data_IF_487450572793
#
_entry.id   IF_487450572793
#
_cell.length_a   1.000
_cell.length_b   1.000
_cell.length_c   1.000
_cell.angle_alpha   90.00
_cell.angle_beta   90.00
_cell.angle_gamma   90.00
#
_symmetry.space_group_name_H-M   'P 1'
#
loop_
_entity.id
_entity.type
_entity.pdbx_description
1 polymer ?
#
# COMPACT_ATOMS: atom_id res chain seq x y z
N UNK A 1 22.83 16.68 -9.60
CA UNK A 1 24.45 16.05 -9.87
C UNK A 1 26.01 16.56 -8.98
N UNK A 2 27.03 15.74 -9.17
CA UNK A 2 27.67 15.71 -8.78
C UNK A 2 29.31 15.32 -9.58
N UNK A 3 30.94 15.60 -9.33
CA UNK A 3 31.68 15.28 -10.06
C UNK A 3 32.29 15.21 -9.22
N UNK A 4 33.47 13.92 -9.43
CA UNK A 4 34.85 13.35 -8.52
C UNK A 4 35.89 14.48 -8.87
N UNK A 5 35.45 15.60 -9.88
CA UNK A 5 36.26 16.53 -9.89
C UNK A 5 35.68 17.84 -11.11
N UNK A 6 36.55 18.51 -11.17
CA UNK A 6 35.91 20.17 -11.78
C UNK A 6 35.43 19.67 -12.95
N UNK A 7 36.74 19.02 -13.95
CA UNK A 7 36.31 18.36 -15.32
C UNK A 7 35.07 17.44 -15.29
N UNK A 8 35.14 16.32 -14.25
CA UNK A 8 34.04 15.37 -14.35
C UNK A 8 32.68 16.45 -14.11
N UNK A 9 32.53 17.10 -13.51
CA UNK A 9 31.64 18.15 -13.09
C UNK A 9 31.04 18.86 -14.36
N UNK A 10 32.17 19.73 -15.07
CA UNK A 10 31.59 20.30 -16.10
C UNK A 10 30.98 19.28 -17.40
N UNK A 11 31.67 18.11 -17.58
CA UNK A 11 31.24 16.91 -18.25
C UNK A 11 29.85 16.45 -17.85
N UNK A 12 29.30 16.11 -16.85
CA UNK A 12 27.91 15.76 -16.47
C UNK A 12 27.15 16.76 -16.37
N UNK A 13 27.36 17.82 -16.08
CA UNK A 13 26.48 19.26 -16.38
C UNK A 13 25.99 19.16 -17.75
N UNK A 14 26.90 19.43 -18.35
CA UNK A 14 26.96 19.53 -20.48
C UNK A 14 26.14 18.26 -20.67
N UNK A 15 26.16 17.13 -20.12
CA UNK A 15 25.06 16.02 -20.44
C UNK A 15 23.66 16.03 -20.20
N UNK A 16 23.61 16.43 -19.20
CA UNK A 16 22.44 16.72 -18.71
C UNK A 16 21.83 17.66 -19.19
N UNK A 17 22.21 19.11 -19.69
CA UNK A 17 21.71 19.77 -20.05
C UNK A 17 21.50 19.60 -21.78
N UNK A 18 22.34 18.86 -21.95
CA UNK A 18 22.36 18.78 -23.55
C UNK A 18 20.81 17.38 -23.92
N UNK A 19 20.88 17.02 -22.78
CA UNK A 19 19.58 15.89 -22.77
C UNK A 19 18.21 16.28 -22.13
N UNK A 20 18.28 16.47 -21.05
CA UNK A 20 16.88 17.01 -20.35
C UNK A 20 16.78 18.06 -20.61
N UNK A 21 15.29 18.72 -20.41
CA UNK A 21 14.56 19.74 -19.85
C UNK A 21 15.02 20.84 -18.86
N UNK A 22 16.95 21.36 -18.36
CA UNK A 22 16.85 21.65 -17.55
C UNK A 22 16.77 23.50 -17.31
N UNK A 23 16.18 24.02 -18.57
CA UNK A 23 15.39 25.30 -19.14
C UNK A 23 14.34 25.36 -18.06
N UNK A 24 13.24 24.56 -17.88
CA UNK A 24 12.12 24.00 -17.00
C UNK A 24 12.48 23.83 -15.49
N UNK A 25 13.42 22.76 -15.56
CA UNK A 25 13.65 22.14 -14.51
C UNK A 25 15.11 22.42 -14.38
N UNK A 26 15.71 23.35 -13.27
CA UNK A 26 17.01 23.92 -13.68
C UNK A 26 17.96 23.02 -12.46
N UNK A 27 18.96 22.56 -13.20
CA UNK A 27 19.80 21.16 -12.72
C UNK A 27 20.40 21.81 -11.35
N UNK A 28 20.26 21.53 -10.22
CA UNK A 28 21.29 21.49 -8.78
C UNK A 28 22.65 20.62 -9.07
N UNK A 29 23.69 21.38 -8.47
CA UNK A 29 25.33 20.90 -9.26
C UNK A 29 25.32 20.88 -7.46
N UNK A 30 25.86 19.53 -6.70
CA UNK A 30 26.18 19.40 -5.84
C UNK A 30 28.01 19.28 -5.67
N UNK A 31 28.50 19.71 -4.51
CA UNK A 31 29.90 20.06 -4.46
C UNK A 31 30.74 18.30 -4.36
N UNK A 32 30.29 17.59 -3.90
CA UNK A 32 30.90 16.21 -4.09
C UNK A 32 29.84 14.66 -4.07
N UNK A 33 30.62 13.94 -4.65
CA UNK A 33 29.58 12.71 -5.03
C UNK A 33 28.96 11.96 -3.54
N UNK A 34 29.34 12.39 -2.83
CA UNK A 34 28.79 12.18 -1.22
C UNK A 34 27.78 12.86 -1.34
N UNK A 35 27.35 14.01 -1.31
CA UNK A 35 26.00 14.85 -1.03
C UNK A 35 25.40 14.60 -2.01
N UNK A 36 25.59 13.86 -3.05
CA UNK A 36 24.73 13.86 -4.31
C UNK A 36 23.78 12.39 -3.94
N UNK A 37 24.98 11.35 -3.93
CA UNK A 37 24.52 9.70 -2.68
C UNK A 37 23.73 10.45 -1.85
N UNK A 38 23.76 11.22 -0.75
CA UNK A 38 23.65 10.77 0.41
C UNK A 38 21.98 11.68 -0.13
N UNK A 39 21.64 12.44 -0.80
CA UNK A 39 20.67 13.24 -1.56
C UNK A 39 19.55 12.37 -1.80
N UNK A 40 20.10 11.10 -2.48
CA UNK A 40 19.01 9.77 -2.80
C UNK A 40 18.47 9.17 -1.39
N UNK A 41 19.61 8.71 -0.77
CA UNK A 41 18.76 8.33 0.84
C UNK A 41 18.27 9.27 1.25
N UNK A 42 18.27 10.14 1.35
CA UNK A 42 17.63 11.01 2.61
C UNK A 42 16.43 11.56 2.20
N UNK A 43 16.19 11.58 0.29
CA UNK A 43 14.72 11.58 -0.23
C UNK A 43 13.70 10.65 0.19
N UNK A 44 14.31 9.09 -0.01
CA UNK A 44 13.44 7.95 0.12
C UNK A 44 12.97 7.69 1.63
N UNK A 45 13.84 7.93 2.23
CA UNK A 45 14.30 7.99 3.78
C UNK A 45 13.24 8.50 4.43
N UNK A 46 13.33 10.18 4.11
CA UNK A 46 12.56 11.10 4.58
C UNK A 46 11.03 10.54 4.14
N UNK A 47 10.65 9.89 2.78
CA UNK A 47 8.91 9.65 2.42
C UNK A 47 8.75 8.68 3.23
N UNK A 48 9.78 7.33 3.54
CA UNK A 48 9.45 5.96 4.31
C UNK A 48 8.37 6.17 5.49
N UNK A 49 9.62 7.53 6.18
CA UNK A 49 8.69 8.06 7.46
C UNK A 49 7.81 8.74 7.51
N UNK A 50 7.20 9.59 6.72
CA UNK A 50 6.05 9.92 6.48
C UNK A 50 5.20 9.33 6.65
N UNK A 51 5.22 7.77 5.72
CA UNK A 51 4.36 7.07 5.98
C UNK A 51 4.06 6.22 7.09
N UNK A 52 5.43 5.86 7.16
CA UNK A 52 5.08 4.89 8.79
C UNK A 52 4.64 5.94 9.95
N UNK A 53 4.75 7.21 10.04
CA UNK A 53 3.65 8.35 10.57
C UNK A 53 2.67 8.09 10.51
N UNK A 54 2.10 8.49 9.07
CA UNK A 54 0.53 8.64 8.81
C UNK A 54 -0.12 6.91 9.16
N UNK A 55 1.06 6.16 8.83
CA UNK A 55 -0.14 4.84 9.61
C UNK A 55 -0.34 4.52 10.69
N UNK A 56 0.80 5.30 11.84
CA UNK A 56 0.49 5.41 13.34
C UNK A 56 -0.75 6.14 13.62
N UNK A 57 -0.99 7.26 12.73
CA UNK A 57 -1.94 8.17 13.05
C UNK A 57 -3.20 7.69 12.02
N UNK A 58 -3.54 6.94 11.26
CA UNK A 58 -4.42 6.18 10.14
C UNK A 58 -5.09 5.23 11.75
N UNK A 59 -4.12 4.39 12.40
CA UNK A 59 -4.62 3.61 13.42
C UNK A 59 -5.42 4.64 14.40
N UNK A 60 -4.74 5.58 14.78
CA UNK A 60 -5.50 6.89 15.80
C UNK A 60 -7.02 6.79 14.85
N UNK A 61 -7.17 7.49 14.03
CA UNK A 61 -8.47 8.09 12.95
C UNK A 61 -9.45 6.90 13.03
N UNK A 62 -8.86 5.47 12.84
CA UNK A 62 -9.74 4.21 12.78
C UNK A 62 -10.78 4.23 13.88
N UNK A 63 -9.81 4.56 15.39
CA UNK A 63 -10.21 4.23 16.44
C UNK A 63 -11.01 5.40 17.06
N UNK A 64 -11.15 6.43 16.72
CA UNK A 64 -11.52 7.78 17.09
C UNK A 64 -12.27 8.09 16.10
N UNK A 65 -13.03 7.69 15.10
CA UNK A 65 -14.01 7.86 14.33
C UNK A 65 -13.82 9.13 13.56
N UNK A 66 -12.76 9.17 12.83
CA UNK A 66 -11.74 10.29 12.29
C UNK A 66 -11.56 9.91 10.88
N UNK A 67 -11.78 11.04 9.57
CA UNK A 67 -11.47 10.80 8.54
C UNK A 67 -10.03 11.37 7.92
N UNK A 68 -9.18 10.32 7.95
CA UNK A 68 -7.79 10.59 7.94
C UNK A 68 -7.68 11.48 6.43
N UNK A 69 -7.99 10.99 5.09
CA UNK A 69 -8.02 11.05 3.81
C UNK A 69 -8.58 13.15 4.40
N UNK A 70 -9.68 13.54 4.44
CA UNK A 70 -10.55 14.53 4.69
C UNK A 70 -9.47 15.77 5.94
N UNK A 71 -8.66 14.77 6.45
CA UNK A 71 -8.12 15.42 7.48
C UNK A 71 -6.34 15.91 6.99
N UNK A 72 -5.87 14.97 5.96
CA UNK A 72 -4.64 15.31 5.04
C UNK A 72 -4.94 16.21 4.27
N UNK A 73 -5.79 16.52 3.47
CA UNK A 73 -7.06 17.33 2.58
C UNK A 73 -6.88 18.92 3.03
N UNK A 74 -7.20 18.60 4.30
CA UNK A 74 -7.46 20.03 5.07
C UNK A 74 -6.09 20.58 5.36
N UNK A 75 -4.92 19.53 5.52
CA UNK A 75 -4.08 20.36 5.76
C UNK A 75 -3.10 20.54 4.95
N UNK A 76 -3.34 19.91 4.14
CA UNK A 76 -2.19 19.93 2.41
C UNK A 76 -2.48 21.56 1.54
N UNK A 77 -3.54 22.44 2.16
CA UNK A 77 -3.66 23.31 1.30
C UNK A 77 -2.68 24.61 1.87
N UNK A 78 -2.06 24.22 3.00
CA UNK A 78 -0.40 24.46 3.83
C UNK A 78 0.68 24.50 3.00
N UNK A 79 1.71 25.10 2.34
CA UNK A 79 2.91 25.30 1.66
C UNK A 79 3.82 24.70 2.23
N UNK A 80 3.54 24.58 3.57
CA UNK A 80 4.62 23.93 3.94
C UNK A 80 4.52 22.15 4.44
N UNK A 81 3.22 21.49 4.01
CA UNK A 81 2.93 20.58 4.62
C UNK A 81 2.01 19.60 3.19
N UNK A 82 2.24 20.56 2.09
CA UNK A 82 1.67 19.83 1.37
C UNK A 82 2.34 18.66 0.58
N UNK A 83 2.98 18.14 1.07
CA UNK A 83 3.87 16.63 0.44
C UNK A 83 3.46 15.64 1.63
N UNK A 84 2.23 15.97 2.68
CA UNK A 84 2.17 15.07 3.83
C UNK A 84 1.29 13.92 2.36
N UNK A 85 1.03 12.64 2.95
CA UNK A 85 0.67 11.53 1.86
C UNK A 85 -0.25 10.78 2.37
N UNK A 86 -1.07 10.03 2.00
CA UNK A 86 -2.12 9.04 2.88
C UNK A 86 -1.15 7.27 2.79
N UNK A 87 -1.25 6.83 3.88
CA UNK A 87 -0.04 5.85 4.44
C UNK A 87 -0.08 5.21 3.11
N UNK A 88 -1.16 4.13 3.12
CA UNK A 88 -1.59 2.91 2.03
C UNK A 88 -1.34 1.23 2.89
N UNK A 89 -1.29 0.62 2.28
CA UNK A 89 -1.34 -0.35 3.13
C UNK A 89 0.17 -1.25 3.24
N UNK A 90 1.23 -0.80 2.41
CA UNK A 90 2.70 -1.38 2.20
C UNK A 90 3.41 -0.48 0.93
N UNK A 91 4.69 -0.34 1.69
CA UNK A 91 5.60 0.54 0.78
C UNK A 91 6.20 -1.00 -0.33
N UNK A 92 6.48 -0.23 -1.16
CA UNK A 92 7.06 -1.53 -2.57
C UNK A 92 7.76 -0.91 -3.42
N UNK A 93 7.91 -1.35 -4.23
CA UNK A 93 9.09 -1.45 -5.06
C UNK A 93 10.65 -1.49 -4.59
N UNK A 94 11.84 -1.10 -5.31
CA UNK A 94 12.83 -1.66 -4.31
C UNK A 94 13.74 -0.44 -3.70
N UNK A 95 13.08 1.05 -4.29
CA UNK A 95 13.77 2.04 -3.12
C UNK A 95 13.15 2.20 -1.53
N UNK A 96 12.31 3.00 -1.54
CA UNK A 96 11.39 2.81 -0.20
C UNK A 96 11.75 1.68 1.18
N UNK A 97 11.73 0.43 0.37
CA UNK A 97 12.29 0.02 1.98
C UNK A 97 13.63 -0.73 2.62
N UNK A 98 14.34 -0.37 0.94
CA UNK A 98 16.12 -0.72 1.36
C UNK A 98 17.19 1.01 1.78
N UNK A 99 16.65 1.91 1.13
CA UNK A 99 17.61 2.96 1.19
C UNK A 99 17.87 3.64 2.41
N UNK A 100 16.58 3.69 3.50
CA UNK A 100 16.60 4.12 4.74
C UNK A 100 17.97 2.82 5.30
N UNK A 101 17.64 1.68 5.31
CA UNK A 101 18.67 0.55 5.98
C UNK A 101 19.74 0.70 5.52
N UNK A 102 20.46 1.29 4.07
CA UNK A 102 21.62 1.42 3.07
C UNK A 102 22.16 3.04 3.94
N UNK A 103 21.91 3.95 4.68
CA UNK A 103 22.31 4.79 5.13
C UNK A 103 22.47 4.23 6.67
N UNK A 104 22.14 3.90 7.34
CA UNK A 104 21.80 2.68 9.01
C UNK A 104 23.41 1.65 8.76
N UNK A 105 23.45 1.25 7.06
CA UNK A 105 24.66 -0.07 7.01
C UNK A 105 25.66 0.80 6.72
N UNK A 106 25.61 1.53 6.05
CA UNK A 106 26.74 2.84 5.79
C UNK A 106 27.32 3.25 6.81
N UNK A 107 26.86 4.32 7.51
CA UNK A 107 26.80 5.07 8.89
C UNK A 107 28.40 3.56 10.21
N UNK A 108 27.52 2.12 9.86
CA UNK A 108 28.62 1.49 10.38
C UNK A 108 29.18 0.62 9.89
N UNK A 109 29.50 0.62 8.80
CA UNK A 109 30.27 -0.08 7.66
C UNK A 109 31.01 0.46 7.39
N UNK A 110 30.39 1.13 6.51
CA UNK A 110 31.63 2.25 5.74
C UNK A 110 32.22 3.31 6.09
N UNK A 111 31.65 3.66 7.24
CA UNK A 111 32.52 4.98 7.79
C UNK A 111 32.84 4.35 9.28
N UNK A 112 32.89 3.73 9.68
CA UNK A 112 33.18 2.75 11.02
C UNK A 112 32.87 3.53 12.20
N UNK A 113 31.69 4.40 12.37
CA UNK A 113 31.12 4.63 13.67
C UNK A 113 30.69 3.55 14.59
N UNK A 114 30.54 3.26 15.71
CA UNK A 114 29.61 2.58 16.34
C UNK A 114 28.76 3.15 17.30
N UNK A 115 28.63 3.96 17.47
CA UNK A 115 27.38 4.81 18.17
C UNK A 115 25.98 4.76 17.44
N UNK A 116 24.87 4.63 17.84
CA UNK A 116 23.51 4.98 17.48
C UNK A 116 22.90 6.21 17.30
N UNK A 117 23.56 6.59 15.76
CA UNK A 117 22.33 7.96 15.49
C UNK A 117 21.21 8.09 14.85
N UNK A 118 20.27 6.63 14.46
CA UNK A 118 19.62 6.78 13.59
C UNK A 118 18.77 6.07 14.44
N UNK A 119 17.53 6.72 15.18
CA UNK A 119 16.39 6.35 16.33
C UNK A 119 14.85 6.20 14.95
N UNK A 120 15.06 7.35 14.07
CA UNK A 120 13.44 7.04 13.45
C UNK A 120 14.13 6.42 12.05
N UNK A 121 14.68 5.66 11.34
CA UNK A 121 14.94 5.33 10.34
C UNK A 121 14.69 3.90 10.45
N UNK A 122 15.38 3.06 11.50
CA UNK A 122 14.90 2.03 11.79
C UNK A 122 13.78 1.53 12.11
N UNK A 123 13.10 2.36 13.12
CA UNK A 123 11.46 2.38 13.62
C UNK A 123 10.36 2.59 12.28
N UNK A 124 10.75 3.33 10.95
CA UNK A 124 10.31 3.51 10.10
C UNK A 124 10.37 2.51 9.17
N UNK A 125 11.08 1.69 9.16
CA UNK A 125 11.43 0.65 8.09
C UNK A 125 10.39 -0.41 8.62
N UNK A 126 10.61 -0.69 10.40
CA UNK A 126 9.96 -2.00 10.99
C UNK A 126 8.56 -1.38 10.70
N UNK A 127 8.21 -0.02 10.90
CA UNK A 127 6.67 0.23 10.34
C UNK A 127 5.89 -0.08 9.26
N UNK A 128 6.93 0.35 8.15
CA UNK A 128 6.66 -0.08 6.61
C UNK A 128 6.25 -1.61 6.44
N UNK A 129 7.51 -2.43 7.16
CA UNK A 129 7.64 -3.51 6.79
C UNK A 129 6.38 -4.50 7.05
N UNK A 130 5.46 -3.82 8.40
CA UNK A 130 3.94 -4.67 9.01
C UNK A 130 3.01 -4.36 8.80
N UNK A 131 3.03 -2.91 8.46
CA UNK A 131 1.40 -2.31 8.17
C UNK A 131 0.03 -3.15 7.29
N UNK A 132 1.25 -3.62 6.37
CA UNK A 132 -0.10 -4.04 5.47
C UNK A 132 -0.58 -5.76 6.29
N UNK A 133 0.04 -6.00 7.16
CA UNK A 133 -0.77 -6.95 8.01
C UNK A 133 -2.24 -6.52 8.87
N UNK A 134 -2.30 -5.39 9.34
CA UNK A 134 -3.12 -4.68 9.53
C UNK A 134 -4.47 -4.81 8.72
N UNK A 135 -4.68 -4.84 7.45
CA UNK A 135 -5.55 -5.32 6.48
C UNK A 135 -6.41 -6.83 6.67
N UNK A 136 -5.40 -7.80 7.05
CA UNK A 136 -5.76 -8.85 7.46
C UNK A 136 -7.39 -8.90 8.51
N UNK A 137 -6.78 -7.83 9.34
CA UNK A 137 -7.78 -7.46 10.66
C UNK A 137 -8.83 -6.64 10.39
N UNK A 138 -8.84 -6.17 9.47
CA UNK A 138 -9.93 -4.98 9.19
C UNK A 138 -10.43 -6.39 7.92
N UNK A 139 -10.44 -6.86 7.29
CA UNK A 139 -11.43 -8.18 6.61
C UNK A 139 -11.76 -8.96 7.60
N UNK A 140 -11.33 -9.19 8.93
CA UNK A 140 -11.80 -10.48 9.75
C UNK A 140 -13.25 -9.64 10.72
N UNK A 141 -12.68 -8.20 10.80
CA UNK A 141 -13.38 -7.62 11.76
C UNK A 141 -15.05 -7.39 10.38
N UNK A 142 -14.76 -7.11 9.55
CA UNK A 142 -16.13 -6.63 8.54
C UNK A 142 -16.35 -8.05 8.06
N UNK A 143 -15.75 -9.10 8.03
CA UNK A 143 -16.75 -10.75 7.61
C UNK A 143 -17.67 -10.44 9.03
N UNK A 144 -17.07 -10.74 10.51
CA UNK A 144 -17.53 -10.77 11.49
C UNK A 144 -18.98 -10.08 11.74
N UNK A 145 -18.74 -8.71 11.33
CA UNK A 145 -19.78 -8.27 11.48
C UNK A 145 -20.89 -8.34 10.33
N UNK A 146 -20.46 -8.96 9.64
CA UNK A 146 -21.82 -9.99 8.80
C UNK A 146 -21.99 -10.88 8.98
N UNK A 147 -21.57 -11.92 10.76
CA UNK A 147 -21.97 -13.10 10.63
C UNK A 147 -21.19 -14.43 10.36
N UNK A 148 -20.33 -13.53 9.54
CA UNK A 148 -19.10 -14.62 8.24
C UNK A 148 -17.86 -14.92 8.89
N UNK A 149 -17.38 -16.30 9.21
CA UNK A 149 -16.32 -16.84 9.94
C UNK A 149 -15.19 -16.02 8.42
N UNK A 150 -13.68 -15.99 8.75
CA UNK A 150 -12.42 -15.86 7.61
C UNK A 150 -12.61 -17.04 7.32
N UNK A 151 -11.99 -18.24 7.94
CA UNK A 151 -11.75 -19.38 7.68
C UNK A 151 -12.52 -19.90 6.24
N UNK A 152 -12.36 -20.68 5.48
CA UNK A 152 -12.52 -20.47 3.41
C UNK A 152 -13.19 -19.36 3.30
N UNK A 153 -13.30 -18.29 3.75
CA UNK A 153 -13.98 -17.03 2.95
C UNK A 153 -13.42 -17.07 1.63
N UNK A 154 -14.01 -16.36 0.83
CA UNK A 154 -13.61 -16.34 -0.63
C UNK A 154 -13.01 -14.80 -0.68
N UNK A 155 -12.05 -14.66 -0.98
CA UNK A 155 -11.43 -13.19 -0.85
C UNK A 155 -10.67 -12.81 -2.15
N UNK A 156 -11.19 -11.64 -3.18
CA UNK A 156 -10.86 -10.79 -3.99
C UNK A 156 -9.87 -9.63 -3.28
N UNK A 157 -8.97 -9.94 -3.76
CA UNK A 157 -8.05 -9.10 -4.04
C UNK A 157 -7.35 -8.00 -5.29
N UNK A 158 -8.32 -6.93 -5.10
CA UNK A 158 -7.79 -5.97 -6.20
C UNK A 158 -6.71 -4.89 -6.59
N UNK A 159 -5.62 -5.54 -6.86
CA UNK A 159 -3.91 -4.75 -7.24
C UNK A 159 -3.20 -5.90 -6.47
N UNK A 160 -2.50 -5.82 -7.12
CA UNK A 160 -1.04 -6.72 -6.57
C UNK A 160 0.29 -5.98 -7.06
N UNK A 161 -0.01 -5.12 -7.96
CA UNK A 161 1.05 -3.67 -7.78
C UNK A 161 1.65 -3.00 -6.40
N UNK A 162 2.85 -3.15 -6.81
CA UNK A 162 3.20 -2.09 -5.27
C UNK A 162 2.23 -0.24 -6.07
N UNK A 163 2.06 0.12 -6.87
CA UNK A 163 1.33 1.23 -7.69
C UNK A 163 0.48 0.91 -8.04
N UNK A 164 0.07 2.11 -7.96
CA UNK A 164 -1.06 2.19 -9.66
C UNK A 164 -0.40 2.37 -10.74
N UNK A 165 -1.50 1.74 -11.90
CA UNK A 165 -1.06 1.41 -13.65
C UNK A 165 0.22 0.92 -14.18
N UNK A 166 0.65 0.38 -13.09
CA UNK A 166 1.71 -0.20 -13.45
C UNK A 166 2.02 -2.54 -13.16
N UNK A 167 2.53 -2.89 -14.04
CA UNK A 167 2.79 -4.32 -13.31
C UNK A 167 4.02 -5.10 -12.64
N UNK A 168 4.33 -4.09 -11.48
CA UNK A 168 5.22 -4.20 -10.72
C UNK A 168 5.13 -4.81 -9.38
N UNK A 169 5.61 -5.97 -8.75
CA UNK A 169 4.89 -6.98 -7.55
C UNK A 169 5.94 -6.51 -6.50
N UNK A 170 7.07 -6.21 -6.95
CA UNK A 170 8.19 -6.44 -5.84
C UNK A 170 8.02 -5.35 -4.57
N UNK A 171 8.41 -6.40 -3.59
CA UNK A 171 7.87 -5.86 -2.12
C UNK A 171 6.54 -5.21 -2.17
N UNK A 172 5.55 -5.60 -3.08
CA UNK A 172 4.38 -4.89 -2.67
C UNK A 172 3.36 -5.57 -1.68
N UNK A 173 2.99 -4.53 -0.90
CA UNK A 173 1.92 -4.77 0.26
C UNK A 173 0.98 -5.46 0.27
N UNK A 174 0.34 -6.01 -1.11
CA UNK A 174 -0.48 -6.55 -1.46
C UNK A 174 0.24 -7.74 -1.40
N UNK A 175 1.07 -8.61 -0.89
CA UNK A 175 1.93 -9.70 -0.85
C UNK A 175 2.06 -10.07 0.24
N UNK A 176 1.77 -9.28 1.44
CA UNK A 176 1.64 -9.28 2.95
C UNK A 176 0.27 -9.19 3.21
N UNK A 177 -0.40 -9.02 2.66
CA UNK A 177 -2.11 -9.06 2.69
C UNK A 177 -2.66 -10.27 2.22
N UNK A 178 -2.36 -10.91 1.24
CA UNK A 178 -2.77 -12.12 0.43
C UNK A 178 -1.98 -13.46 1.70
N UNK A 179 -0.86 -13.23 2.25
CA UNK A 179 -0.42 -14.52 2.94
C UNK A 179 -0.94 -14.01 4.27
N UNK A 180 -1.37 -13.21 5.01
CA UNK A 180 -1.89 -12.59 6.07
C UNK A 180 -3.44 -13.35 6.60
N UNK A 181 -4.02 -13.03 5.27
CA UNK A 181 -5.09 -13.99 5.12
C UNK A 181 -5.06 -15.26 4.88
N UNK A 182 -4.75 -15.98 3.98
CA UNK A 182 -4.45 -16.94 3.74
C UNK A 182 -3.94 -17.90 4.87
N UNK A 183 -2.83 -17.21 5.68
CA UNK A 183 -2.56 -17.86 7.51
C UNK A 183 -3.65 -17.77 8.54
N UNK A 184 -4.88 -16.77 7.99
CA UNK A 184 -5.82 -16.78 8.64
C UNK A 184 -7.09 -18.01 8.15
N UNK A 185 -6.39 -18.49 7.13
CA UNK A 185 -7.49 -19.48 6.32
C UNK A 185 -8.82 -19.40 5.03
N UNK A 186 -8.44 -18.05 5.07
CA UNK A 186 -8.97 -17.53 3.75
C UNK A 186 -8.72 -18.07 2.30
N UNK A 187 -9.25 -18.06 1.55
CA UNK A 187 -8.87 -18.57 0.24
C UNK A 187 -9.11 -17.37 -0.94
N UNK A 188 -7.67 -17.19 -1.48
CA UNK A 188 -7.41 -15.78 -2.59
C UNK A 188 -7.83 -15.73 -3.73
N UNK A 189 -8.01 -14.83 -4.05
CA UNK A 189 -8.19 -14.33 -5.56
C UNK A 189 -8.04 -13.32 -5.98
N UNK A 190 -6.84 -12.66 -7.00
CA UNK A 190 -5.99 -12.01 -7.20
C UNK A 190 -7.08 -10.79 -8.61
N UNK A 191 -7.47 -9.79 -8.67
CA UNK A 191 -7.07 -9.27 -10.27
C UNK A 191 -6.00 -7.85 -10.26
N UNK A 192 -5.53 -7.70 -11.24
CA UNK A 192 -4.72 -6.47 -11.34
C UNK A 192 -4.64 -7.16 -12.67
N UNK A 193 -4.93 -5.92 -13.35
CA UNK A 193 -5.12 -5.43 -14.79
C UNK A 193 -3.64 -5.45 -15.72
N UNK A 194 -2.61 -4.81 -14.56
CA UNK A 194 -0.97 -4.92 -15.57
C UNK A 194 -0.39 -6.32 -15.23
N UNK A 195 -0.83 -7.46 -14.64
CA UNK A 195 -0.06 -8.89 -13.99
C UNK A 195 -0.67 -9.76 -14.63
N UNK A 196 0.31 -10.38 -14.74
CA UNK A 196 -0.05 -11.89 -15.55
C UNK A 196 0.36 -12.96 -14.76
N UNK A 197 0.81 -12.59 -13.97
CA UNK A 197 2.12 -13.72 -13.12
C UNK A 197 2.26 -13.07 -12.33
N UNK A 198 2.12 -13.98 -11.06
CA UNK A 198 2.57 -13.21 -9.64
C UNK A 198 4.04 -14.14 -9.07
N UNK A 199 5.42 -13.77 -9.68
CA UNK A 199 6.14 -15.12 -8.89
C UNK A 199 6.41 -15.10 -7.71
N UNK A 200 6.23 -14.35 -7.13
CA UNK A 200 6.22 -14.19 -5.33
C UNK A 200 5.43 -15.47 -5.07
N UNK A 201 4.51 -15.92 -5.39
CA UNK A 201 3.59 -16.88 -5.44
C UNK A 201 4.03 -18.12 -6.08
N UNK A 202 4.15 -18.35 -7.36
CA UNK A 202 4.10 -19.05 -8.14
C UNK A 202 5.69 -19.71 -7.98
N UNK A 203 6.68 -18.90 -7.74
CA UNK A 203 7.80 -19.52 -7.41
C UNK A 203 8.41 -19.18 -5.75
N UNK A 204 7.86 -19.41 -4.74
CA UNK A 204 7.95 -18.57 -3.37
C UNK A 204 9.74 -19.08 -2.71
N UNK A 205 9.91 -20.19 -2.86
CA UNK A 205 11.22 -20.51 -2.76
C UNK A 205 12.58 -20.66 -3.31
N UNK A 206 12.08 -19.88 -4.69
CA UNK A 206 13.48 -19.55 -5.97
C UNK A 206 13.21 -18.27 -6.16
N UNK A 207 12.28 -17.73 -5.81
CA UNK A 207 11.92 -16.21 -6.50
C UNK A 207 12.01 -15.36 -5.64
N UNK A 208 12.77 -13.99 -5.79
CA UNK A 208 13.59 -13.74 -6.95
C UNK A 208 15.13 -14.36 -6.49
N UNK A 209 15.12 -15.43 -5.63
CA UNK A 209 16.61 -16.04 -5.73
C UNK A 209 16.09 -16.80 -4.61
N UNK A 210 17.08 -18.36 -3.79
CA UNK A 210 16.59 -19.07 -3.20
C UNK A 210 16.96 -18.37 -1.57
N UNK A 211 16.27 -18.87 -0.55
CA UNK A 211 16.62 -18.34 0.37
C UNK A 211 15.86 -17.17 1.32
N UNK A 212 15.19 -16.20 0.28
CA UNK A 212 14.30 -15.28 0.16
C UNK A 212 12.69 -15.74 0.70
N UNK A 213 12.36 -16.85 0.69
CA UNK A 213 10.51 -17.55 0.97
C UNK A 213 10.75 -16.64 2.33
N UNK A 214 9.25 -16.70 2.32
CA UNK A 214 8.24 -15.79 3.54
C UNK A 214 8.01 -17.45 4.63
N UNK A 215 7.78 -18.30 4.29
CA UNK A 215 7.23 -19.62 5.00
C UNK A 215 7.99 -19.61 6.24
N UNK A 216 8.79 -18.83 6.62
CA UNK A 216 9.34 -18.43 8.43
C UNK A 216 8.37 -17.67 8.72
N UNK A 217 7.68 -16.74 8.67
CA UNK A 217 7.08 -15.80 8.73
C UNK A 217 5.45 -16.45 8.51
N UNK A 218 5.00 -16.94 7.76
CA UNK A 218 3.38 -17.00 7.47
C UNK A 218 3.09 -18.66 7.34
N UNK A 219 2.41 -19.51 7.66
CA UNK A 219 1.33 -20.44 8.11
C UNK A 219 0.47 -20.56 7.03
N UNK A 220 0.46 -21.64 6.59
CA UNK A 220 -1.06 -22.35 5.34
C UNK A 220 0.01 -22.07 4.60
N UNK A 221 0.90 -21.47 3.75
CA UNK A 221 0.88 -20.73 2.25
C UNK A 221 1.28 -21.85 1.23
N UNK A 222 1.36 -23.03 1.64
CA UNK A 222 1.91 -24.50 0.67
C UNK A 222 0.69 -24.09 -1.05
N UNK A 223 -0.82 -23.44 -0.45
CA UNK A 223 -2.16 -23.82 -1.64
C UNK A 223 -1.55 -22.15 -2.81
N UNK A 224 -0.94 -20.97 -1.79
CA UNK A 224 -0.72 -19.90 -2.47
C UNK A 224 0.28 -20.02 -4.11
N UNK A 225 0.53 -21.34 -4.30
CA UNK A 225 1.64 -21.88 -5.80
C UNK A 225 0.60 -21.94 -6.49
N UNK A 226 -0.30 -22.22 -5.94
CA UNK A 226 -1.95 -22.30 -7.08
C UNK A 226 -2.97 -21.30 -7.37
N UNK A 227 -2.51 -20.16 -6.73
CA UNK A 227 -2.91 -18.78 -6.82
C UNK A 227 -2.56 -18.04 -8.37
N UNK A 228 -3.95 -17.78 -8.82
CA UNK A 228 -3.83 -17.34 -10.06
C UNK A 228 -4.80 -15.85 -10.63
N UNK A 229 -3.69 -15.28 -11.38
CA UNK A 229 -4.30 -13.90 -11.77
C UNK A 229 -5.47 -14.18 -12.47
N UNK A 230 -6.87 -13.70 -11.67
CA UNK A 230 -7.89 -13.18 -12.91
C UNK A 230 -7.89 -12.32 -14.06
N UNK A 231 -8.27 -12.57 -14.71
CA UNK A 231 -7.96 -11.54 -16.18
C UNK A 231 -9.20 -10.66 -16.39
N UNK A 232 -10.38 -11.10 -16.13
CA UNK A 232 -11.57 -10.59 -16.08
C UNK A 232 -12.36 -9.92 -15.15
N UNK A 233 -12.56 -9.08 -14.73
CA UNK A 233 -13.07 -8.39 -13.25
C UNK A 233 -14.68 -9.09 -12.47
N UNK A 234 -15.29 -8.96 -13.98
CA UNK A 234 -16.60 -9.79 -13.41
C UNK A 234 -16.76 -11.08 -13.01
N UNK A 235 -16.07 -11.62 -13.60
CA UNK A 235 -15.55 -13.47 -13.29
C UNK A 235 -14.37 -13.40 -11.75
N UNK A 236 -13.78 -12.56 -11.66
CA UNK A 236 -13.24 -12.52 -10.48
C UNK A 236 -13.89 -12.33 -8.75
N UNK A 237 -14.74 -11.41 -9.85
CA UNK A 237 -15.82 -10.88 -7.91
C UNK A 237 -16.81 -11.74 -8.04
N UNK A 238 -17.45 -12.66 -8.40
CA UNK A 238 -18.43 -13.51 -8.54
C UNK A 238 -18.23 -14.49 -7.58
N UNK A 239 -19.10 -14.40 -6.13
CA UNK A 239 -19.20 -15.47 -5.38
C UNK A 239 -18.35 -14.80 -3.90
N UNK A 240 -17.71 -13.66 -4.01
CA UNK A 240 -16.70 -13.17 -2.82
C UNK A 240 -17.47 -12.97 -2.14
N UNK A 241 -16.55 -13.35 -1.06
CA UNK A 241 -17.05 -12.83 0.46
C UNK A 241 -16.50 -11.20 1.07
N UNK A 242 -15.44 -11.24 0.78
CA UNK A 242 -15.06 -9.88 0.69
C UNK A 242 -14.23 -8.99 -0.41
N UNK A 243 -14.12 -8.18 -0.77
CA UNK A 243 -13.46 -7.35 -1.76
C UNK A 243 -12.64 -6.47 -1.60
N UNK A 244 -10.79 -6.55 -1.91
CA UNK A 244 -9.94 -5.75 -1.19
C UNK A 244 -9.86 -4.44 -2.29
N UNK A 245 -9.87 -3.38 -1.77
CA UNK A 245 -9.61 -2.11 -3.43
C UNK A 245 -7.39 -2.28 -2.80
N UNK A 246 -6.77 -3.06 -2.55
CA UNK A 246 -5.32 -2.79 -2.43
C UNK A 246 -4.97 -1.77 -3.42
N UNK A 247 -5.09 -1.78 -4.24
CA UNK A 247 -4.39 -1.02 -5.12
C UNK A 247 -5.05 0.41 -6.23
N UNK A 248 -4.65 1.76 -6.32
CA UNK A 248 -5.49 2.82 -6.70
C UNK A 248 -5.44 2.66 -8.41
N UNK A 249 -5.36 1.59 -9.34
CA UNK A 249 -5.47 1.94 -10.80
C UNK A 249 -6.50 2.24 -11.32
N UNK A 250 -7.07 2.91 -12.09
CA UNK A 250 -7.62 4.20 -12.89
C UNK A 250 -8.86 3.29 -12.91
N UNK A 251 -8.65 1.77 -13.26
CA UNK A 251 -10.18 0.77 -13.20
C UNK A 251 -10.92 0.56 -12.60
N UNK A 252 -10.44 0.97 -10.95
CA UNK A 252 -11.23 0.52 -9.51
C UNK A 252 -11.45 1.65 -9.48
N UNK A 253 -10.97 2.89 -9.31
CA UNK A 253 -11.78 4.74 -8.98
C UNK A 253 -12.92 4.45 -8.93
N UNK A 254 -13.37 4.46 -10.08
CA UNK A 254 -15.08 4.93 -10.25
C UNK A 254 -15.61 3.46 -10.48
N UNK A 255 -15.42 2.97 -9.94
CA UNK A 255 -16.47 1.29 -9.74
C UNK A 255 -17.45 1.63 -8.57
N UNK A 256 -18.67 1.48 -9.58
CA UNK A 256 -20.02 1.45 -8.90
C UNK A 256 -20.52 0.89 -7.89
N UNK A 257 -20.83 1.07 -6.49
CA UNK A 257 -21.23 -0.43 -5.60
C UNK A 257 -22.08 -1.05 -5.90
N UNK A 258 -23.34 -0.77 -6.53
CA UNK A 258 -24.58 -1.24 -7.16
C UNK A 258 -23.91 -2.65 -8.50
N UNK A 259 -22.92 -1.84 -8.74
CA UNK A 259 -22.60 -2.48 -10.41
C UNK A 259 -21.52 -3.90 -9.62
N UNK A 260 -20.40 -3.31 -8.49
CA UNK A 260 -19.93 -4.35 -8.07
C UNK A 260 -20.51 -5.70 -7.45
N UNK A 261 -21.42 -5.04 -6.72
CA UNK A 261 -21.99 -5.72 -5.72
C UNK A 261 -23.04 -6.88 -6.67
N UNK A 262 -23.52 -6.40 -7.84
CA UNK A 262 -24.22 -7.30 -9.01
C UNK A 262 -23.49 -8.28 -9.67
N UNK A 263 -21.92 -8.54 -9.96
CA UNK A 263 -21.01 -8.97 -10.07
C UNK A 263 -20.39 -9.64 -8.91
N UNK A 264 -20.71 -9.50 -7.80
CA UNK A 264 -20.76 -10.49 -6.77
C UNK A 264 -21.82 -11.42 -6.92
N UNK A 265 -22.60 -11.05 -6.84
CA UNK A 265 -24.19 -11.55 -6.75
C UNK A 265 -24.54 -11.66 -5.43
N UNK A 266 -23.88 -11.79 -4.41
CA UNK A 266 -23.88 -11.67 -2.83
C UNK A 266 -23.71 -10.33 -2.26
N UNK A 267 -24.30 -10.25 -1.17
CA UNK A 267 -23.63 -9.13 0.07
C UNK A 267 -22.53 -9.59 0.16
N UNK A 268 -21.37 -8.44 0.24
CA UNK A 268 -19.94 -9.03 0.64
C UNK A 268 -19.14 -7.63 1.49
N UNK A 269 -17.77 -8.04 1.83
CA UNK A 269 -17.25 -6.93 2.77
C UNK A 269 -16.30 -6.42 2.06
N UNK A 270 -16.25 -5.21 2.03
CA UNK A 270 -15.72 -3.75 1.28
C UNK A 270 -14.22 -3.42 2.19
N UNK A 271 -13.41 -3.38 1.61
CA UNK A 271 -12.01 -3.15 2.67
C UNK A 271 -11.35 -1.85 1.32
N UNK A 272 -11.12 -0.75 1.81
CA UNK A 272 -10.26 0.26 0.97
C UNK A 272 -9.62 0.68 2.00
N UNK A 273 -7.80 0.44 1.11
CA UNK A 273 -6.91 0.59 1.40
C UNK A 273 -6.40 1.75 1.45
N UNK A 274 -7.18 2.65 0.34
CA UNK A 274 -6.19 3.55 -0.10
C UNK A 274 -7.21 4.94 0.30
N UNK A 275 -8.02 5.40 0.48
CA UNK A 275 -9.28 5.97 0.23
C UNK A 275 -10.35 6.29 -0.64
N UNK A 276 -10.40 5.30 -1.65
CA UNK A 276 -10.65 5.39 -3.17
C UNK A 276 -12.27 5.49 -2.55
N UNK A 277 -13.14 5.19 -1.98
CA UNK A 277 -14.25 5.52 -1.59
C UNK A 277 -14.43 6.68 -0.66
N UNK A 278 -15.35 7.42 -1.40
CA UNK A 278 -15.95 8.55 -1.06
C UNK A 278 -17.43 8.00 -0.12
N UNK A 279 -17.71 9.13 1.00
CA UNK A 279 -18.99 8.85 1.54
C UNK A 279 -19.85 7.95 1.10
N UNK A 280 -20.23 9.11 -0.01
CA UNK A 280 -21.88 8.76 -0.77
C UNK A 280 -21.61 6.76 -1.04
N UNK A 281 -20.14 6.61 -1.64
CA UNK A 281 -20.18 5.02 -2.30
C UNK A 281 -20.03 4.32 -0.73
N UNK A 282 -19.52 4.58 -0.01
CA UNK A 282 -19.49 4.01 1.60
C UNK A 282 -20.72 3.59 1.56
N UNK A 283 -21.87 4.65 1.73
CA UNK A 283 -23.47 4.70 2.18
C UNK A 283 -23.97 3.90 1.47
N UNK A 284 -23.67 3.93 0.46
CA UNK A 284 -24.64 3.08 -0.96
C UNK A 284 -24.02 1.48 -0.83
N UNK A 285 -22.94 1.17 -0.59
CA UNK A 285 -22.36 -0.83 0.24
C UNK A 285 -23.46 -0.72 1.62
N UNK A 286 -23.73 0.19 2.32
CA UNK A 286 -24.40 -0.05 3.68
C UNK A 286 -26.05 -0.36 3.27
N UNK A 287 -26.32 0.40 2.62
CA UNK A 287 -27.42 0.69 2.28
C UNK A 287 -28.06 -0.78 1.15
N UNK A 288 -26.94 -1.27 0.48
CA UNK A 288 -26.75 -2.76 -0.24
C UNK A 288 -26.94 -3.86 0.70
N UNK A 289 -26.35 -3.03 1.77
CA UNK A 289 -26.44 -4.41 2.82
C UNK A 289 -25.10 -5.30 3.22
N UNK A 290 -24.09 -4.56 2.66
CA UNK A 290 -22.51 -5.15 2.77
C UNK A 290 -22.30 -4.42 4.16
N UNK A 291 -21.40 -4.41 4.59
CA UNK A 291 -19.82 -4.17 5.29
C UNK A 291 -19.11 -3.49 4.59
N UNK A 292 -18.66 -1.93 5.36
CA UNK A 292 -17.23 -1.45 4.79
C UNK A 292 -16.08 -1.37 5.69
N UNK A 293 -14.55 -1.18 5.54
CA UNK A 293 -13.87 -0.68 6.01
C UNK A 293 -12.40 -0.34 5.11
N UNK A 294 -11.90 1.01 6.21
CA UNK A 294 -11.19 1.51 5.14
C UNK A 294 -10.12 1.49 6.12
N UNK A 295 -8.87 1.99 5.51
CA UNK A 295 -7.31 2.35 6.63
C UNK A 295 -7.84 3.84 6.96
N UNK A 296 -7.73 4.14 7.77
CA UNK A 296 -7.92 5.90 8.33
C UNK A 296 -8.90 6.37 8.61
N UNK A 297 -10.02 5.46 8.17
CA UNK A 297 -11.49 5.55 7.46
C UNK A 297 -12.14 5.31 8.84
N UNK A 298 -12.16 5.86 10.44
CA UNK A 298 -13.06 5.55 11.45
C UNK A 298 -14.45 6.01 11.24
N UNK A 299 -14.81 7.60 10.84
CA UNK A 299 -15.92 7.89 10.42
C UNK A 299 -16.87 6.78 9.66
N UNK A 300 -16.53 6.06 9.03
CA UNK A 300 -17.65 4.79 8.26
C UNK A 300 -18.58 4.20 9.65
N UNK A 301 -18.15 4.25 10.73
CA UNK A 301 -18.96 3.96 11.30
C UNK A 301 -20.42 4.80 11.86
N UNK A 302 -19.93 5.83 11.38
CA UNK A 302 -21.44 7.36 11.73
C UNK A 302 -21.71 6.84 10.61
N UNK A 303 -21.40 7.10 9.17
CA UNK A 303 -22.47 6.78 8.30
C UNK A 303 -23.13 5.39 7.94
N UNK A 304 -22.95 4.44 8.66
CA UNK A 304 -23.44 2.88 8.83
C UNK A 304 -24.79 3.18 10.02
N UNK A 305 -24.08 3.51 10.92
CA UNK A 305 -25.26 4.04 12.01
C UNK A 305 -26.50 5.29 11.44
N UNK A 306 -26.34 6.40 10.37
CA UNK A 306 -26.85 6.68 9.63
C UNK A 306 -27.80 6.06 8.55
N UNK A 307 -27.02 4.91 8.01
CA UNK A 307 -28.12 4.41 6.97
C UNK A 307 -28.69 3.27 8.33
N UNK A 308 -28.86 2.51 9.09
CA UNK A 308 -29.60 1.76 10.17
C UNK A 308 -30.86 2.68 10.41
N UNK A 309 -30.38 4.02 11.05
CA UNK A 309 -31.37 5.30 11.28
C UNK A 309 -32.79 5.12 10.50
N UNK A 310 -31.95 5.48 9.29
CA UNK A 310 -33.05 5.46 7.93
C UNK A 310 -33.89 4.53 8.08
N UNK A 311 -33.46 3.27 8.17
CA UNK A 311 -34.17 1.32 7.75
C UNK A 311 -35.02 1.50 9.06
N UNK A 312 -34.90 1.80 10.10
CA UNK A 312 -35.76 1.92 11.18
C UNK A 312 -37.16 2.66 11.08
N UNK A 313 -37.11 3.97 10.38
CA UNK A 313 -37.85 4.68 10.21
C UNK A 313 -38.50 4.64 8.93
N UNK A 314 -38.47 3.59 7.81
CA UNK A 314 -39.37 3.41 6.61
C UNK A 314 -40.24 1.92 6.80
#
# INVERSE_FOLDING_TARGET
CSGINKRSRDRVVKFLNDVLNTRDYPLTVLDKPIESETAKIIENSYRATMLAFLDEWSLFAERNGVDLVKVIDAIKVRPTHSNIIFPGPGIGGYCLPKDGGLGVWAYKHIHGFEDDIFKITPLAININDTRSLHIGQLVRDALRNMGRPIAAAEILLLGASYREDVGDTRYSGSELIVRKLTEMGAEMSVYDPYLSHWWEFEKQDTYPSPGHSLERFFRNQDKLTELKIEKDLKNALKGMDAVIFAVRHEQFMDLDPAEVLKMVGNTCAIIDCFGILNDDKIRRYFELGCEVKGLGRGHIRRIKDEVRQKKGKS
#
